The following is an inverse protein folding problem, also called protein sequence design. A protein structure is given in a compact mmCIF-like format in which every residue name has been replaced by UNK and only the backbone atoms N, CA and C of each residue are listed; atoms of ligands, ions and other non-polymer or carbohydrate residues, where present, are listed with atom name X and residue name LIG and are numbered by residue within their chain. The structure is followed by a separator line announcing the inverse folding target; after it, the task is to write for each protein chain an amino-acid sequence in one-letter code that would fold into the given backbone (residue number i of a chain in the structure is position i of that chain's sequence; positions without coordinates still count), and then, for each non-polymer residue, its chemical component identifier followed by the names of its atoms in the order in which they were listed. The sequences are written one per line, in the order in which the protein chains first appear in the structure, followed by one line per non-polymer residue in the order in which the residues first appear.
data_IF_154179058537
#
_entry.id   IF_154179058537
#
_cell.length_a   1.000
_cell.length_b   1.000
_cell.length_c   1.000
_cell.angle_alpha   90.00
_cell.angle_beta   90.00
_cell.angle_gamma   90.00
#
_symmetry.space_group_name_H-M   'P 1'
#
loop_
_entity.id
_entity.type
_entity.pdbx_description
1 polymer ?
#
# COMPACT_ATOMS: atom_id res chain seq x y z
N UNK A 1 -24.97 4.38 -10.72
CA UNK A 1 -24.15 4.80 -9.54
C UNK A 1 -23.84 5.85 -9.34
N UNK A 2 -23.55 5.63 -7.58
CA UNK A 2 -22.84 6.41 -7.32
C UNK A 2 -21.21 6.62 -7.46
N UNK A 3 -20.99 8.09 -7.46
CA UNK A 3 -19.37 8.01 -7.95
C UNK A 3 -18.56 7.69 -6.62
N UNK A 4 -19.18 7.19 -5.37
CA UNK A 4 -18.91 6.36 -4.32
C UNK A 4 -18.80 4.62 -4.59
N UNK A 5 -19.58 4.50 -5.27
CA UNK A 5 -19.97 3.36 -5.51
C UNK A 5 -18.97 3.07 -6.87
N UNK A 6 -18.39 3.82 -7.33
CA UNK A 6 -17.58 3.56 -8.80
C UNK A 6 -15.79 3.29 -8.26
N UNK A 7 -15.84 3.73 -6.69
CA UNK A 7 -14.66 3.92 -6.48
C UNK A 7 -14.73 2.93 -5.11
N UNK A 8 -14.92 1.72 -4.61
CA UNK A 8 -15.05 1.21 -3.26
C UNK A 8 -14.21 0.10 -4.00
N UNK A 9 -13.25 -0.03 -3.10
CA UNK A 9 -12.50 -1.03 -3.08
C UNK A 9 -12.41 -2.57 -2.04
N UNK A 10 -13.52 -2.15 -1.29
CA UNK A 10 -13.78 -2.79 0.10
C UNK A 10 -13.64 -4.56 -0.33
N UNK A 11 -12.67 -5.37 -0.17
CA UNK A 11 -12.69 -6.57 0.22
C UNK A 11 -11.66 -7.08 -1.08
N UNK A 12 -10.52 -5.50 -1.96
CA UNK A 12 -9.58 -5.81 -2.71
C UNK A 12 -8.23 -5.91 -1.79
N UNK A 13 -7.13 -6.26 -2.75
CA UNK A 13 -6.06 -6.42 -1.88
C UNK A 13 -5.28 -5.45 -3.03
N UNK A 14 -4.62 -4.26 -2.82
CA UNK A 14 -3.84 -3.50 -4.01
C UNK A 14 -2.66 -3.40 -3.46
N UNK A 15 -1.70 -3.79 -4.11
CA UNK A 15 -0.23 -4.16 -4.63
C UNK A 15 0.46 -2.78 -4.95
N UNK A 16 1.30 -2.03 -3.84
CA UNK A 16 1.86 -0.61 -4.39
C UNK A 16 3.44 -1.36 -4.20
N UNK A 17 3.99 -0.89 -5.35
CA UNK A 17 5.16 -1.12 -5.57
C UNK A 17 5.87 0.76 -5.87
N UNK A 18 6.49 0.08 -4.79
CA UNK A 18 7.54 1.70 -4.40
C UNK A 18 6.71 2.46 -3.04
N UNK A 19 6.11 1.57 -2.61
CA UNK A 19 4.46 1.95 -1.71
C UNK A 19 5.62 2.58 -0.48
N UNK A 20 6.62 2.69 0.14
CA UNK A 20 7.44 3.32 1.31
C UNK A 20 7.57 4.92 1.40
N UNK A 21 7.43 5.43 0.54
CA UNK A 21 7.35 6.87 0.39
C UNK A 21 6.55 7.58 -0.56
N UNK A 22 6.65 8.64 -1.10
CA UNK A 22 6.42 9.90 -2.30
C UNK A 22 5.07 9.07 -2.73
N UNK A 23 5.25 9.41 -3.94
CA UNK A 23 3.47 9.43 -4.54
C UNK A 23 3.26 7.79 -4.40
N UNK A 24 3.93 6.25 -4.45
CA UNK A 24 3.64 4.83 -3.55
C UNK A 24 2.87 5.17 -2.51
N UNK A 25 3.15 5.97 -1.22
CA UNK A 25 2.83 6.06 -0.28
C UNK A 25 1.65 6.54 -0.44
N UNK A 26 1.30 8.07 -0.54
CA UNK A 26 0.45 8.42 -1.22
C UNK A 26 -0.88 8.33 -2.03
N UNK A 27 -0.41 7.01 -2.80
CA UNK A 27 -1.39 6.34 -3.62
C UNK A 27 -1.61 4.79 -2.58
N UNK A 28 -1.26 4.36 -2.00
CA UNK A 28 -1.38 3.36 -0.73
C UNK A 28 -2.53 4.09 0.33
N UNK A 29 -2.44 4.98 0.90
CA UNK A 29 -3.32 5.76 1.94
C UNK A 29 -4.81 6.49 0.65
N UNK A 30 -4.84 6.67 -0.45
CA UNK A 30 -5.76 6.74 -1.31
C UNK A 30 -6.50 5.48 -1.44
N UNK A 31 -5.78 4.35 -1.33
CA UNK A 31 -6.15 3.07 -1.91
C UNK A 31 -6.91 2.42 -0.94
N UNK A 32 -6.24 2.63 0.13
CA UNK A 32 -6.99 2.26 1.70
C UNK A 32 -8.25 3.24 1.95
N UNK A 33 -7.98 3.95 1.92
CA UNK A 33 -9.24 5.15 2.00
C UNK A 33 -10.51 4.89 0.95
N UNK A 34 -10.35 4.44 0.47
CA UNK A 34 -11.34 3.70 -0.29
C UNK A 34 -11.46 1.99 -0.07
N UNK A 35 -11.11 1.85 0.72
CA UNK A 35 -11.33 -0.29 1.61
C UNK A 35 -10.42 -1.08 1.14
N UNK A 36 -9.46 -1.05 0.45
CA UNK A 36 -8.74 -1.85 0.18
C UNK A 36 -7.95 -2.29 0.94
N UNK A 37 -7.40 -3.40 1.31
CA UNK A 37 -6.31 -3.86 2.02
C UNK A 37 -5.05 -3.67 1.48
N UNK A 38 -4.08 -3.48 2.10
CA UNK A 38 -2.97 -3.22 1.57
C UNK A 38 -1.51 -3.84 1.45
N UNK A 39 -0.61 -4.30 0.24
CA UNK A 39 0.46 -4.62 0.07
C UNK A 39 1.36 -3.83 -0.18
N UNK A 40 2.44 -3.44 0.50
CA UNK A 40 3.56 -2.15 -0.02
C UNK A 40 4.91 -3.27 0.03
N UNK A 41 5.54 -2.77 -1.05
CA UNK A 41 6.96 -3.06 -1.20
C UNK A 41 7.89 -2.08 -1.81
N UNK A 42 9.09 -2.02 -1.07
CA UNK A 42 9.99 -1.28 -1.77
C UNK A 42 11.98 -2.15 -1.17
N UNK A 43 12.93 -1.37 -1.47
CA UNK A 43 14.04 -2.01 -1.29
C UNK A 43 14.40 -1.77 -0.01
N UNK A 44 14.34 -0.87 1.03
CA UNK A 44 14.54 -0.26 2.36
C UNK A 44 13.56 -1.19 3.44
N UNK A 45 13.95 -1.64 4.51
CA UNK A 45 13.45 -1.96 5.42
C UNK A 45 12.52 -1.43 6.38
N UNK A 46 13.58 -0.35 6.78
CA UNK A 46 13.38 0.50 7.63
C UNK A 46 11.76 1.61 6.88
N UNK A 47 12.59 2.04 5.93
CA UNK A 47 11.04 3.00 5.10
C UNK A 47 10.07 2.10 4.86
N UNK A 48 10.23 0.73 4.83
CA UNK A 48 8.84 -0.25 5.08
C UNK A 48 8.16 -0.17 6.26
N UNK A 49 9.04 0.07 7.27
CA UNK A 49 8.99 0.12 8.88
C UNK A 49 7.70 1.07 8.88
N UNK A 50 8.37 2.29 8.89
CA UNK A 50 8.29 3.57 8.54
C UNK A 50 6.46 3.28 8.03
N UNK A 51 6.75 3.14 6.44
CA UNK A 51 5.79 3.25 6.17
C UNK A 51 4.23 2.61 6.79
N UNK A 52 4.10 1.37 7.04
CA UNK A 52 3.58 0.49 7.31
C UNK A 52 2.94 1.10 8.74
N UNK A 53 3.63 1.36 9.84
CA UNK A 53 3.42 2.42 10.66
C UNK A 53 2.18 3.44 10.76
N UNK A 54 2.77 4.22 10.16
CA UNK A 54 1.73 5.66 9.19
C UNK A 54 0.70 4.92 8.24
N UNK A 55 0.33 4.10 8.03
CA UNK A 55 -0.34 3.25 7.01
C UNK A 55 -1.56 2.84 8.23
N UNK A 56 -1.07 1.86 9.22
CA UNK A 56 -1.85 1.24 10.14
C UNK A 56 -2.38 1.97 11.27
N UNK A 57 -1.50 3.15 11.51
CA UNK A 57 -2.21 4.27 12.45
C UNK A 57 -3.65 5.03 11.40
N UNK A 58 -3.61 4.63 10.46
CA UNK A 58 -4.57 5.29 9.88
C UNK A 58 -5.83 4.16 9.57
N UNK A 59 -5.58 3.29 9.96
CA UNK A 59 -6.71 2.15 10.38
C UNK A 59 -6.94 1.14 9.02
N UNK A 60 -5.60 1.16 8.26
CA UNK A 60 -5.84 0.03 7.01
C UNK A 60 -4.85 -1.33 7.65
N UNK A 61 -5.25 -1.97 6.74
CA UNK A 61 -4.76 -3.50 6.83
C UNK A 61 -3.32 -3.33 6.01
N UNK A 62 -2.03 -3.59 6.45
CA UNK A 62 -0.89 -3.57 5.75
C UNK A 62 0.14 -4.76 6.14
N UNK A 63 -0.20 -5.40 4.84
CA UNK A 63 1.56 -6.23 4.87
C UNK A 63 2.73 -5.67 4.24
N UNK A 64 3.80 -5.37 4.23
CA UNK A 64 5.50 -5.21 3.71
C UNK A 64 5.82 -6.46 3.44
N UNK A 65 6.67 -5.89 2.15
CA UNK A 65 7.49 -7.01 1.55
C UNK A 65 8.79 -6.22 0.51
N UNK A 66 9.85 -6.67 1.55
CA UNK A 66 10.77 -5.88 0.70
C UNK A 66 11.65 -6.87 -0.73
N UNK A 67 11.31 -6.05 -1.22
CA UNK A 67 11.86 -6.75 -2.64
C UNK A 67 12.45 -5.67 -3.39
N UNK A 68 13.48 -5.65 -4.03
CA UNK A 68 14.04 -5.11 -5.41
C UNK A 68 13.81 -5.94 -6.98
N UNK A 69 12.52 -4.69 -7.42
CA UNK A 69 11.86 -4.95 -8.45
C UNK A 69 12.60 -5.53 -10.15
N UNK A 70 13.63 -4.70 -9.56
CA UNK A 70 15.02 -4.97 -10.52
C UNK A 70 15.54 -6.54 -10.72
N UNK A 71 14.94 -7.05 -9.46
CA UNK A 71 15.45 -9.09 -9.99
C UNK A 71 14.51 -9.93 -10.03
N UNK A 72 14.66 -10.56 -10.74
CA UNK A 72 13.10 -11.46 -11.23
C UNK A 72 13.46 -13.06 -10.24
N UNK A 73 14.15 -13.02 -9.58
CA UNK A 73 14.56 -14.32 -8.77
C UNK A 73 14.13 -13.97 -6.99
N UNK A 74 13.94 -14.14 -6.06
CA UNK A 74 14.17 -14.35 -4.44
C UNK A 74 15.55 -14.69 -4.41
#
# INVERSE_FOLDING_TARGET
MSVKQLFDLTGQVALVTGGSRGLGLQMAEALGEMGAKLAITARKADELAEAKKHLEAQGYEVLTVVNDLQKTED
#
